data_IF_562460642655
#
_entry.id   IF_562460642655
#
_cell.length_a   1.000
_cell.length_b   1.000
_cell.length_c   1.000
_cell.angle_alpha   90.00
_cell.angle_beta   90.00
_cell.angle_gamma   90.00
#
_symmetry.space_group_name_H-M   'P 1'
#
loop_
_entity.id
_entity.type
_entity.pdbx_description
1 polymer ?
#
# COMPACT_ATOMS: atom_id res chain seq x y z
N UNK A 1 22.41 34.93 -8.93
CA UNK A 1 21.25 34.27 -9.31
C UNK A 1 22.41 32.80 -9.42
N UNK A 2 22.70 31.79 -8.93
CA UNK A 2 24.06 31.19 -9.46
C UNK A 2 22.73 30.11 -9.30
N UNK A 3 23.07 29.18 -10.78
CA UNK A 3 22.40 27.90 -10.80
C UNK A 3 23.20 26.66 -10.03
N UNK A 4 22.95 26.04 -9.06
CA UNK A 4 23.31 24.96 -8.45
C UNK A 4 23.91 23.71 -8.97
N UNK A 5 25.56 23.60 -8.48
CA UNK A 5 26.60 22.89 -8.79
C UNK A 5 25.58 21.35 -8.25
N UNK A 6 24.43 21.26 -9.19
CA UNK A 6 24.56 19.31 -8.41
C UNK A 6 24.51 18.74 -9.87
N UNK A 7 25.16 17.60 -9.41
CA UNK A 7 25.00 16.39 -10.87
C UNK A 7 24.00 15.85 -11.22
N UNK A 8 23.81 16.16 -12.80
CA UNK A 8 22.37 15.45 -13.40
C UNK A 8 22.56 13.99 -12.93
N UNK A 9 21.64 13.91 -12.34
CA UNK A 9 21.42 12.16 -12.15
C UNK A 9 21.55 11.68 -13.88
N UNK A 10 22.59 10.94 -14.25
CA UNK A 10 23.15 10.46 -15.63
C UNK A 10 22.75 9.17 -15.35
N UNK A 11 21.45 8.87 -15.94
CA UNK A 11 20.96 7.46 -16.10
C UNK A 11 21.46 6.07 -15.39
N UNK A 12 20.59 5.46 -14.48
CA UNK A 12 20.23 4.51 -14.20
C UNK A 12 20.58 3.11 -15.27
N UNK A 13 21.99 3.02 -14.90
CA UNK A 13 22.14 1.70 -15.99
C UNK A 13 22.45 0.85 -14.83
N UNK A 14 22.55 -0.16 -15.41
CA UNK A 14 23.12 -1.57 -14.75
C UNK A 14 24.60 -1.95 -14.44
N UNK A 15 25.40 -1.88 -13.15
CA UNK A 15 26.27 -1.99 -13.44
C UNK A 15 26.75 -3.62 -13.79
N UNK A 16 28.34 -3.31 -14.18
CA UNK A 16 29.08 -4.45 -14.80
C UNK A 16 29.33 -5.83 -13.84
N UNK A 17 29.24 -6.67 -13.98
CA UNK A 17 29.75 -7.91 -13.05
C UNK A 17 31.01 -7.32 -12.46
N UNK A 18 31.92 -6.91 -12.62
CA UNK A 18 33.59 -6.17 -12.61
C UNK A 18 33.20 -5.17 -11.68
N UNK A 19 32.17 -4.20 -11.33
CA UNK A 19 31.72 -3.18 -11.19
C UNK A 19 31.21 -3.93 -9.77
N UNK A 20 30.22 -4.81 -9.70
CA UNK A 20 29.48 -5.39 -8.44
C UNK A 20 30.40 -6.27 -7.41
N UNK A 21 31.32 -7.04 -8.25
CA UNK A 21 32.61 -7.52 -6.93
C UNK A 21 33.42 -6.44 -6.54
N UNK A 22 33.60 -5.24 -6.90
CA UNK A 22 34.46 -4.44 -6.55
C UNK A 22 33.53 -3.75 -5.25
N UNK A 23 32.29 -3.41 -5.33
CA UNK A 23 31.36 -2.71 -4.37
C UNK A 23 31.16 -3.93 -3.55
N UNK A 24 30.48 -5.24 -3.75
CA UNK A 24 30.56 -5.94 -2.33
C UNK A 24 31.45 -6.08 -1.45
N UNK A 25 33.22 -5.81 -2.50
CA UNK A 25 34.35 -6.04 -2.00
C UNK A 25 34.31 -4.75 -0.37
N UNK A 26 33.82 -3.76 -1.37
CA UNK A 26 34.63 -2.18 -0.32
C UNK A 26 32.99 -2.48 0.87
N UNK A 27 31.82 -3.05 0.78
CA UNK A 27 30.72 -3.43 1.49
C UNK A 27 31.54 -4.15 2.59
N UNK A 28 31.82 -5.20 2.23
CA UNK A 28 32.34 -6.04 3.47
C UNK A 28 33.65 -5.40 3.94
N UNK A 29 34.48 -4.85 3.51
CA UNK A 29 35.52 -4.43 4.26
C UNK A 29 35.47 -2.84 4.68
N UNK A 30 34.40 -2.16 4.96
CA UNK A 30 33.16 -0.94 5.80
C UNK A 30 34.56 0.09 5.31
N UNK A 31 34.98 -0.11 4.09
CA UNK A 31 36.13 1.45 3.33
C UNK A 31 35.08 2.17 2.84
N UNK A 32 34.25 3.22 3.22
CA UNK A 32 33.24 3.68 2.55
C UNK A 32 33.97 5.60 2.44
N UNK A 33 34.22 6.39 1.63
CA UNK A 33 34.76 7.51 1.29
C UNK A 33 33.61 8.41 2.32
N UNK A 34 34.07 9.50 3.51
CA UNK A 34 33.13 9.78 4.40
C UNK A 34 31.76 10.82 3.55
N UNK A 35 32.22 11.67 2.41
CA UNK A 35 30.99 11.79 1.96
C UNK A 35 30.39 12.11 0.54
N UNK A 36 30.62 10.99 0.20
CA UNK A 36 29.81 10.04 -0.36
C UNK A 36 29.30 8.75 -0.86
N UNK A 37 28.88 8.27 0.56
CA UNK A 37 28.07 6.88 0.29
C UNK A 37 26.53 7.39 -0.62
N UNK A 38 26.40 7.21 -1.70
CA UNK A 38 25.42 7.04 -2.24
C UNK A 38 24.98 5.62 -1.87
N UNK A 39 24.15 4.83 -0.82
CA UNK A 39 23.37 4.21 -0.51
C UNK A 39 22.94 3.13 -1.80
N UNK A 40 23.28 3.17 -3.14
CA UNK A 40 22.55 2.75 -3.58
C UNK A 40 22.53 0.79 -3.44
N UNK A 41 20.98 0.75 -2.92
CA UNK A 41 20.71 -0.29 -2.28
C UNK A 41 20.15 -1.11 -3.37
N UNK A 42 20.48 -2.28 -3.92
CA UNK A 42 19.79 -3.03 -4.87
C UNK A 42 18.57 -3.29 -4.26
N UNK A 43 17.05 -2.74 -4.43
CA UNK A 43 16.35 -3.47 -4.14
C UNK A 43 15.63 -4.88 -4.92
N UNK A 44 15.95 -6.02 -4.64
CA UNK A 44 15.46 -7.51 -5.75
C UNK A 44 13.65 -6.69 -5.48
N UNK A 45 12.90 -6.47 -6.97
CA UNK A 45 11.48 -6.21 -7.15
C UNK A 45 10.99 -7.13 -6.67
N UNK A 46 9.77 -6.75 -5.37
CA UNK A 46 9.11 -8.13 -4.91
C UNK A 46 8.61 -8.86 -5.73
N UNK A 47 9.04 -10.09 -5.93
CA UNK A 47 8.21 -11.06 -6.52
C UNK A 47 6.60 -10.82 -6.90
N UNK A 48 5.79 -10.51 -5.35
CA UNK A 48 4.61 -10.22 -5.22
C UNK A 48 3.96 -8.68 -5.14
N UNK A 49 4.02 -8.41 -6.20
CA UNK A 49 3.12 -7.01 -6.61
C UNK A 49 1.47 -6.99 -6.53
N UNK A 50 1.11 -5.78 -5.79
CA UNK A 50 -0.50 -5.83 -5.94
C UNK A 50 -0.85 -4.52 -6.43
N UNK A 51 -1.74 -4.89 -7.64
CA UNK A 51 -2.74 -3.87 -7.58
C UNK A 51 -3.60 -3.73 -7.48
N UNK A 52 -4.49 -2.44 -7.60
CA UNK A 52 -5.82 -2.35 -7.31
C UNK A 52 -6.27 -2.19 -8.58
N UNK A 53 -7.07 -3.23 -9.65
CA UNK A 53 -8.01 -2.94 -10.26
C UNK A 53 -9.34 -2.39 -9.56
N UNK A 54 -10.34 -1.67 -10.74
CA UNK A 54 -11.41 -1.45 -10.80
C UNK A 54 -12.01 -1.31 -11.79
N UNK A 55 -13.31 -1.90 -12.16
CA UNK A 55 -14.16 -1.08 -11.98
C UNK A 55 -15.70 -1.74 -11.01
N UNK A 56 -16.56 -1.07 -9.91
CA UNK A 56 -17.17 -1.35 -9.08
C UNK A 56 -18.61 -2.52 -9.87
N UNK A 57 -18.84 -2.57 -11.07
CA UNK A 57 -19.76 -2.87 -11.58
C UNK A 57 -19.98 -4.39 -12.14
N UNK A 58 -18.45 -4.98 -12.55
CA UNK A 58 -18.32 -6.25 -12.65
C UNK A 58 -17.56 -7.25 -12.21
N UNK A 59 -17.38 -6.65 -11.08
CA UNK A 59 -16.67 -7.64 -10.05
C UNK A 59 -16.49 -9.25 -9.82
N UNK A 60 -17.95 -9.78 -10.04
CA UNK A 60 -17.59 -10.93 -10.38
C UNK A 60 -17.52 -11.39 -11.71
N UNK A 61 -16.95 -10.98 -13.27
CA UNK A 61 -16.25 -11.29 -13.59
C UNK A 61 -14.72 -11.38 -13.77
N UNK A 62 -14.54 -10.23 -13.11
CA UNK A 62 -13.30 -10.26 -12.70
C UNK A 62 -12.59 -11.22 -11.82
N UNK A 63 -13.72 -11.85 -10.91
CA UNK A 63 -13.23 -12.58 -9.74
C UNK A 63 -13.29 -14.47 -10.50
N UNK A 64 -14.25 -14.18 -11.19
CA UNK A 64 -14.69 -15.35 -11.93
C UNK A 64 -12.63 -15.90 -12.73
N UNK A 65 -12.65 -14.96 -13.57
CA UNK A 65 -10.97 -15.00 -15.06
C UNK A 65 -10.25 -14.95 -13.88
N UNK A 66 -9.83 -14.59 -12.58
CA UNK A 66 -8.99 -15.28 -11.87
C UNK A 66 -9.00 -16.15 -10.88
N UNK A 67 -10.04 -16.69 -10.90
CA UNK A 67 -10.76 -17.42 -9.91
C UNK A 67 -10.85 -17.41 -8.46
N UNK A 68 -10.57 -16.13 -8.37
CA UNK A 68 -10.78 -15.57 -7.30
C UNK A 68 -11.45 -16.30 -5.90
N UNK A 69 -12.61 -16.94 -6.22
CA UNK A 69 -14.00 -17.23 -5.61
C UNK A 69 -13.06 -19.07 -4.63
N UNK A 70 -11.95 -19.66 -6.00
CA UNK A 70 -11.35 -20.94 -5.48
C UNK A 70 -10.04 -20.65 -5.04
N UNK A 71 -9.02 -19.36 -5.42
CA UNK A 71 -7.57 -19.15 -5.05
C UNK A 71 -7.94 -18.11 -3.76
N UNK A 72 -6.93 -18.18 -3.25
CA UNK A 72 -6.86 -17.08 -1.60
C UNK A 72 -5.74 -15.99 -1.81
N UNK A 73 -5.80 -15.56 -4.02
CA UNK A 73 -5.20 -14.44 -4.51
C UNK A 73 -5.60 -12.85 -4.54
N UNK A 74 -6.62 -12.76 -3.45
CA UNK A 74 -7.41 -11.21 -3.74
C UNK A 74 -7.15 -11.25 -1.97
N UNK A 75 -6.65 -10.04 -2.32
CA UNK A 75 -5.79 -9.46 -1.07
C UNK A 75 -6.99 -8.85 -0.03
N UNK A 76 -8.18 -7.73 -0.33
CA UNK A 76 -8.64 -6.92 -0.64
C UNK A 76 -9.67 -6.82 -1.45
N UNK A 77 -11.24 -6.21 -0.52
CA UNK A 77 -12.18 -5.82 -1.80
C UNK A 77 -12.78 -4.68 -0.67
N UNK A 78 -12.50 -3.48 -1.28
CA UNK A 78 -13.91 -2.65 -1.11
C UNK A 78 -15.14 -2.46 -2.34
N UNK A 79 -15.87 -1.25 -2.04
CA UNK A 79 -17.14 -0.51 -3.18
C UNK A 79 -16.55 -0.57 -4.37
N UNK A 80 -15.55 -0.15 -4.87
CA UNK A 80 -15.27 -0.70 -6.19
C UNK A 80 -13.85 -0.74 -6.67
N UNK A 81 -13.23 -1.56 -5.67
CA UNK A 81 -11.67 -1.76 -5.30
C UNK A 81 -11.96 -3.17 -5.14
N UNK A 82 -10.57 -3.98 -6.30
CA UNK A 82 -10.03 -5.28 -6.16
C UNK A 82 -8.37 -5.36 -5.72
N UNK A 83 -8.22 -5.70 -4.86
CA UNK A 83 -6.30 -5.75 -4.82
C UNK A 83 -6.18 -7.19 -4.89
N UNK A 84 -5.09 -7.19 -6.34
CA UNK A 84 -4.91 -8.84 -6.52
C UNK A 84 -3.41 -8.70 -6.91
N UNK A 85 -2.89 -9.96 -7.09
CA UNK A 85 -1.30 -9.93 -7.11
C UNK A 85 -1.17 -9.49 -9.26
N UNK A 86 0.21 -9.18 -9.25
CA UNK A 86 0.78 -8.59 -10.42
C UNK A 86 0.38 -10.16 -11.61
N UNK A 87 0.33 -11.11 -11.02
CA UNK A 87 0.10 -12.55 -12.06
C UNK A 87 -1.40 -12.59 -12.49
N UNK A 88 -2.54 -12.26 -11.52
CA UNK A 88 -3.71 -11.94 -11.99
C UNK A 88 -3.95 -10.97 -12.64
N UNK A 89 -3.20 -9.71 -12.30
CA UNK A 89 -3.33 -8.30 -13.16
C UNK A 89 -2.91 -8.78 -15.00
N UNK A 90 -1.30 -9.75 -14.89
CA UNK A 90 -1.81 -9.92 -16.42
C UNK A 90 -2.76 -10.93 -16.75
N UNK A 91 -3.23 -11.57 -16.23
CA UNK A 91 -4.37 -12.66 -16.99
C UNK A 91 -5.71 -11.50 -17.10
N UNK A 92 -5.52 -10.44 -16.38
CA UNK A 92 -6.89 -9.76 -16.76
C UNK A 92 -6.35 -8.77 -18.08
N UNK A 93 -5.36 -8.33 -17.68
CA UNK A 93 -4.56 -7.58 -19.39
C UNK A 93 -5.01 -8.19 -20.44
N UNK A 94 -3.88 -9.50 -20.85
CA UNK A 94 -4.58 -10.29 -21.97
C UNK A 94 -5.97 -10.89 -22.15
N UNK A 95 -7.25 -10.67 -21.23
CA UNK A 95 -8.16 -10.85 -21.48
C UNK A 95 -8.58 -9.53 -21.53
N UNK A 96 -7.93 -8.76 -22.00
CA UNK A 96 -8.63 -7.21 -22.76
C UNK A 96 -9.45 -6.43 -21.73
N UNK A 97 -9.43 -7.21 -20.27
CA UNK A 97 -10.24 -6.66 -19.04
C UNK A 97 -9.89 -5.51 -18.66
N UNK A 98 -8.78 -4.84 -19.00
CA UNK A 98 -7.24 -3.92 -18.09
C UNK A 98 -7.79 -2.93 -19.06
N UNK A 99 -7.76 -1.16 -18.82
CA UNK A 99 -7.85 -0.11 -19.29
C UNK A 99 -7.94 1.05 -18.74
N UNK A 100 -6.88 1.78 -18.96
CA UNK A 100 -6.84 3.15 -18.15
C UNK A 100 -7.69 4.73 -18.71
N UNK A 101 -8.49 4.31 -20.07
CA UNK A 101 -9.53 4.89 -20.59
C UNK A 101 -10.59 4.21 -20.55
N UNK A 102 -10.78 3.11 -20.87
CA UNK A 102 -12.23 2.78 -20.92
C UNK A 102 -13.18 2.09 -19.69
N UNK A 103 -14.06 2.71 -19.30
CA UNK A 103 -15.18 2.59 -18.42
C UNK A 103 -15.35 1.38 -18.22
N UNK A 104 -15.68 0.64 -17.29
CA UNK A 104 -15.88 -0.83 -17.14
C UNK A 104 -14.88 -1.75 -17.57
N UNK A 105 -13.27 -1.46 -17.35
CA UNK A 105 -12.30 -2.01 -17.43
C UNK A 105 -11.39 -1.60 -16.27
N UNK A 106 -10.60 -2.55 -15.66
CA UNK A 106 -9.67 -2.34 -14.76
C UNK A 106 -8.71 -1.61 -14.99
N UNK A 107 -8.37 -0.49 -14.19
CA UNK A 107 -6.84 0.23 -13.97
C UNK A 107 -6.30 0.25 -12.87
N UNK A 108 -4.78 0.64 -13.21
CA UNK A 108 -3.99 0.38 -12.20
C UNK A 108 -4.01 2.42 -11.07
N UNK A 109 -4.60 2.56 -9.90
CA UNK A 109 -5.32 3.74 -9.53
C UNK A 109 -3.39 4.31 -8.83
N UNK A 110 -2.13 3.33 -9.08
CA UNK A 110 -1.02 3.61 -8.78
C UNK A 110 0.11 4.05 -9.89
N UNK A 111 -0.48 3.64 -10.81
CA UNK A 111 0.29 4.45 -12.47
C UNK A 111 1.02 3.09 -13.03
N UNK A 112 2.36 3.39 -12.63
CA UNK A 112 3.18 2.41 -13.62
C UNK A 112 3.92 1.70 -12.20
N UNK A 113 3.33 1.89 -10.78
CA UNK A 113 4.08 1.12 -9.65
C UNK A 113 3.04 -0.23 -9.47
N UNK A 114 3.24 -0.36 -8.43
CA UNK A 114 2.27 -1.34 -7.89
C UNK A 114 2.49 -1.68 -5.77
N UNK A 115 1.60 -2.18 -5.25
CA UNK A 115 1.84 -2.46 -4.18
C UNK A 115 2.90 -3.32 -3.35
N UNK A 116 3.84 -3.06 -2.73
CA UNK A 116 4.64 -4.06 -2.10
C UNK A 116 4.26 -4.75 -0.70
N UNK A 117 3.69 -3.72 0.15
CA UNK A 117 3.26 -4.54 0.86
C UNK A 117 1.94 -3.39 1.38
N UNK A 118 0.74 -4.11 1.73
CA UNK A 118 -0.41 -3.92 2.19
C UNK A 118 -0.51 -4.36 3.34
N UNK A 119 -0.94 -3.22 4.50
CA UNK A 119 -1.91 -3.67 5.13
C UNK A 119 -3.40 -3.19 5.92
N UNK A 120 -4.02 -4.32 5.55
CA UNK A 120 -5.91 -3.83 5.39
C UNK A 120 -6.59 -4.59 6.52
N UNK A 121 -6.84 -3.25 7.81
CA UNK A 121 -7.22 -3.51 8.78
C UNK A 121 -8.92 -3.41 8.48
N UNK A 122 -9.15 -2.85 8.56
CA UNK A 122 -10.75 -3.34 8.71
C UNK A 122 -11.09 -2.31 6.77
N UNK A 123 -12.91 -2.36 6.48
CA UNK A 123 -13.27 -1.42 5.23
C UNK A 123 -12.72 -0.21 5.14
N UNK A 124 -12.20 0.42 4.21
CA UNK A 124 -11.42 1.52 4.67
C UNK A 124 -10.55 2.20 5.36
N UNK A 125 -10.11 1.21 5.83
CA UNK A 125 -9.16 1.44 7.03
C UNK A 125 -7.80 0.35 6.56
N UNK A 126 -6.90 1.43 5.55
CA UNK A 126 -5.70 0.41 4.99
C UNK A 126 -4.21 1.39 4.74
N UNK A 127 -3.28 0.69 4.81
CA UNK A 127 -1.58 1.27 4.60
C UNK A 127 -1.29 0.36 3.52
N UNK A 128 -0.50 1.35 2.22
CA UNK A 128 0.38 0.51 1.43
C UNK A 128 1.35 1.36 1.49
N UNK A 129 2.38 0.20 1.08
CA UNK A 129 3.98 1.13 0.07
C UNK A 129 3.64 0.72 -1.27
N UNK A 130 3.83 1.61 -2.17
CA UNK A 130 3.73 1.52 -3.14
C UNK A 130 5.27 1.38 -3.84
N UNK A 131 5.90 0.58 -4.57
CA UNK A 131 7.29 0.91 -5.47
C UNK A 131 6.20 0.80 -6.59
N UNK A 132 7.05 2.33 -7.46
CA UNK A 132 7.19 3.07 -9.08
C UNK A 132 8.05 2.36 -9.43
N UNK A 133 7.83 2.38 -10.85
CA UNK A 133 8.87 1.69 -11.97
C UNK A 133 10.09 2.23 -11.95
N UNK A 134 10.12 3.45 -11.45
CA UNK A 134 11.49 4.32 -11.25
C UNK A 134 12.20 3.85 -9.79
N UNK A 135 11.40 3.01 -9.29
CA UNK A 135 12.00 2.95 -7.82
C UNK A 135 12.00 3.69 -6.43
N UNK A 136 11.05 4.38 -6.86
CA UNK A 136 10.53 5.46 -5.69
C UNK A 136 9.25 4.83 -4.81
N UNK A 137 9.98 4.73 -3.60
CA UNK A 137 8.59 4.47 -2.43
C UNK A 137 7.82 5.38 -2.46
N UNK A 138 6.31 5.18 -2.22
CA UNK A 138 5.28 5.73 -2.23
C UNK A 138 4.21 5.52 -0.78
N UNK A 139 3.93 6.29 -0.31
CA UNK A 139 3.16 6.10 1.09
C UNK A 139 1.76 6.24 0.53
N UNK A 140 1.32 5.69 0.56
CA UNK A 140 -0.17 5.95 0.85
C UNK A 140 -1.49 5.41 1.77
N UNK A 141 -1.60 6.08 2.78
CA UNK A 141 -2.61 5.88 3.91
C UNK A 141 -4.34 6.11 3.43
N UNK A 142 -5.39 5.14 3.92
CA UNK A 142 -6.39 5.38 4.13
C UNK A 142 -7.32 5.08 5.64
N UNK A 143 -7.90 5.99 5.99
CA UNK A 143 -8.76 5.52 7.02
C UNK A 143 -9.58 6.49 7.02
N UNK A 144 -11.12 5.79 6.74
CA UNK A 144 -12.67 6.48 6.70
C UNK A 144 -12.82 7.10 8.10
N UNK A 145 -12.99 8.65 8.20
CA UNK A 145 -13.67 9.03 9.02
C UNK A 145 -12.82 10.33 9.40
N UNK A 146 -11.15 10.31 9.28
CA UNK A 146 -10.37 10.70 10.09
C UNK A 146 -9.83 11.59 8.90
N UNK A 147 -9.34 12.65 9.31
CA UNK A 147 -8.36 13.69 8.41
C UNK A 147 -6.85 13.19 8.54
N UNK A 148 -6.57 13.03 6.58
CA UNK A 148 -5.45 12.20 6.47
C UNK A 148 -4.49 13.10 7.61
N UNK A 149 -4.21 14.02 7.83
CA UNK A 149 -2.82 14.90 8.40
C UNK A 149 -2.82 13.82 9.91
N UNK A 150 -3.19 13.56 10.55
CA UNK A 150 -2.94 13.03 11.96
C UNK A 150 -2.86 11.05 12.47
N UNK A 151 -2.98 10.84 11.10
CA UNK A 151 -3.01 8.90 11.11
C UNK A 151 -1.27 9.28 10.97
N UNK A 152 -0.64 8.42 11.79
CA UNK A 152 0.66 8.13 11.75
C UNK A 152 0.71 6.63 10.90
N UNK A 153 1.88 5.86 10.61
CA UNK A 153 1.97 4.48 10.22
C UNK A 153 1.84 3.77 11.70
N UNK A 154 2.25 4.27 12.84
CA UNK A 154 2.42 3.95 14.17
C UNK A 154 1.04 3.79 14.81
N UNK A 155 0.34 4.45 14.36
CA UNK A 155 -1.21 3.77 14.59
C UNK A 155 -2.04 2.53 14.00
N UNK A 156 -1.06 2.41 12.52
CA UNK A 156 -2.29 0.80 12.24
C UNK A 156 -0.92 0.14 12.20
N UNK A 157 -0.07 0.37 12.99
CA UNK A 157 0.65 -1.05 14.10
C UNK A 157 0.27 -1.70 14.92
N UNK A 158 -0.26 -0.27 15.76
CA UNK A 158 -1.03 -1.16 16.83
C UNK A 158 -1.94 -1.57 16.90
N UNK A 159 -2.89 -0.92 15.73
CA UNK A 159 -4.32 -1.56 15.24
C UNK A 159 -4.26 -3.05 15.10
N UNK A 160 -3.10 -3.28 14.45
CA UNK A 160 -2.62 -4.67 13.88
C UNK A 160 -2.28 -5.57 14.67
N UNK A 161 -1.67 -4.73 15.49
CA UNK A 161 -1.12 -5.27 16.96
C UNK A 161 -2.24 -5.68 18.06
N UNK A 162 -3.32 -5.66 17.84
CA UNK A 162 -4.27 -5.74 18.74
C UNK A 162 -4.92 -4.52 19.96
N UNK A 163 -3.98 -3.47 19.68
CA UNK A 163 -4.57 -2.48 20.28
C UNK A 163 -5.38 -1.23 20.28
N UNK A 164 -5.93 -0.60 21.40
CA UNK A 164 -6.72 -0.03 20.61
C UNK A 164 -6.10 1.81 20.22
N UNK A 165 -6.27 2.35 19.41
CA UNK A 165 -5.77 3.44 19.10
C UNK A 165 -6.92 4.91 19.37
N UNK A 166 -6.65 5.80 20.18
CA UNK A 166 -7.38 6.75 20.55
C UNK A 166 -6.16 7.81 20.44
N UNK A 167 -6.81 9.25 19.68
CA UNK A 167 -7.04 10.39 18.95
C UNK A 167 -7.74 11.43 19.43
N UNK A 168 -7.41 12.75 19.52
CA UNK A 168 -7.99 14.30 19.76
C UNK A 168 -7.91 14.94 18.40
N UNK A 169 -9.14 15.67 18.69
CA UNK A 169 -9.76 16.23 16.87
C UNK A 169 -10.29 17.56 17.81
N UNK A 170 -10.10 18.54 16.74
CA UNK A 170 -11.15 19.57 16.90
C UNK A 170 -12.88 19.15 16.52
N UNK A 171 -13.46 19.77 17.47
CA UNK A 171 -14.90 19.30 17.20
C UNK A 171 -15.50 20.03 15.99
N UNK A 172 -16.10 19.34 14.99
CA UNK A 172 -16.78 20.29 14.17
C UNK A 172 -17.48 21.73 14.44
N UNK A 173 -17.61 22.66 13.63
CA UNK A 173 -18.48 23.71 13.76
C UNK A 173 -19.96 23.14 13.75
N UNK A 174 -20.88 23.47 14.70
CA UNK A 174 -22.38 23.34 15.10
C UNK A 174 -23.20 24.38 14.23
N UNK A 175 -24.34 24.20 14.11
CA UNK A 175 -25.41 25.68 13.59
C UNK A 175 -26.04 25.28 14.56
N UNK A 176 -26.86 26.24 15.49
CA UNK A 176 -28.37 25.60 16.38
C UNK A 176 -28.81 27.01 15.87
N UNK A 177 -30.10 26.47 16.18
CA UNK A 177 -31.01 27.88 16.07
C UNK A 177 -31.25 28.83 16.96
N UNK A 178 -30.99 28.79 17.97
CA UNK A 178 -30.41 29.84 19.21
C UNK A 178 -29.31 30.74 19.19
N UNK A 179 -28.51 30.23 18.45
CA UNK A 179 -26.65 30.95 18.61
C UNK A 179 -26.36 30.71 17.26
N UNK A 180 -26.85 30.73 16.07
CA UNK A 180 -25.69 30.46 14.83
C UNK A 180 -25.18 29.70 15.30
N UNK A 181 -23.70 29.88 13.70
CA UNK A 181 -22.72 28.92 13.92
C UNK A 181 -21.82 29.05 15.72
N UNK A 182 -21.84 27.47 16.08
CA UNK A 182 -20.98 27.80 17.16
C UNK A 182 -19.76 27.42 17.12
N UNK A 183 -18.79 28.03 17.10
CA UNK A 183 -17.38 27.07 17.34
C UNK A 183 -16.97 26.62 18.73
N UNK A 184 -16.60 24.90 18.77
CA UNK A 184 -16.96 24.61 19.66
C UNK A 184 -14.83 24.90 20.68
N UNK A 185 -15.01 25.05 21.36
CA UNK A 185 -13.29 25.12 21.88
C UNK A 185 -12.74 24.21 22.46
N UNK A 186 -13.64 22.73 22.53
CA UNK A 186 -13.10 21.46 23.62
C UNK A 186 -13.17 20.82 22.20
N UNK A 187 -12.22 19.47 22.24
CA UNK A 187 -11.81 18.63 21.69
C UNK A 187 -12.49 17.52 22.03
N UNK A 188 -12.73 16.65 20.38
CA UNK A 188 -13.83 15.16 21.05
C UNK A 188 -11.85 14.08 20.85
N UNK A 189 -12.78 13.20 21.79
CA UNK A 189 -12.00 11.87 21.82
C UNK A 189 -12.42 11.06 20.62
N UNK A 190 -11.53 10.44 19.78
CA UNK A 190 -11.84 9.33 19.39
C UNK A 190 -11.40 8.40 19.68
N UNK A 191 -12.26 7.05 19.83
CA UNK A 191 -11.31 5.43 19.97
C UNK A 191 -11.90 4.73 18.85
N UNK A 192 -10.63 4.29 18.32
CA UNK A 192 -10.70 2.97 17.07
C UNK A 192 -10.43 2.08 18.24
N UNK A 193 -11.40 0.95 18.11
CA UNK A 193 -11.65 -0.82 18.27
C UNK A 193 -10.68 -1.27 17.16
N UNK A 194 -9.38 -2.08 17.94
CA UNK A 194 -8.71 -3.15 17.43
C UNK A 194 -9.85 -4.13 17.05
N UNK A 195 -10.64 -4.41 16.18
CA UNK A 195 -11.46 -5.47 15.78
C UNK A 195 -10.43 -6.79 15.03
N UNK A 196 -9.69 -7.11 15.39
CA UNK A 196 -8.50 -8.19 14.97
C UNK A 196 -9.23 -9.79 14.56
N UNK A 197 -9.42 -9.87 13.77
CA UNK A 197 -10.47 -11.38 13.41
C UNK A 197 -9.73 -12.26 13.57
N UNK A 198 -9.77 -12.81 14.36
CA UNK A 198 -8.79 -13.90 14.65
C UNK A 198 -9.43 -15.41 14.20
N UNK A 199 -10.58 -15.28 13.27
CA UNK A 199 -11.44 -16.07 13.03
C UNK A 199 -11.30 -16.48 11.92
N UNK A 200 -11.43 -15.16 10.49
CA UNK A 200 -11.09 -15.14 9.29
C UNK A 200 -9.64 -15.50 8.30
N UNK A 201 -8.60 -15.58 9.42
CA UNK A 201 -7.28 -15.48 8.77
C UNK A 201 -6.08 -15.96 9.46
N UNK A 202 -5.24 -17.47 9.17
CA UNK A 202 -4.29 -17.51 9.61
C UNK A 202 -3.40 -16.34 9.57
N UNK A 203 -2.34 -17.12 10.61
CA UNK A 203 -0.84 -16.51 10.75
C UNK A 203 -0.22 -16.13 9.28
N UNK A 204 -0.03 -14.90 8.86
CA UNK A 204 1.16 -14.62 7.59
C UNK A 204 2.14 -15.56 7.54
N UNK A 205 2.41 -16.13 6.04
CA UNK A 205 3.69 -17.11 5.87
C UNK A 205 4.88 -16.19 6.05
N UNK A 206 6.10 -16.79 5.73
CA UNK A 206 7.55 -15.93 5.58
C UNK A 206 7.23 -14.95 4.74
N UNK A 207 6.74 -14.48 3.66
CA UNK A 207 6.53 -14.48 2.58
C UNK A 207 5.47 -12.78 3.05
N UNK A 208 5.02 -13.10 4.20
CA UNK A 208 3.63 -11.83 4.79
C UNK A 208 2.21 -11.87 4.19
N UNK A 209 1.90 -13.65 3.37
CA UNK A 209 0.83 -13.43 2.89
C UNK A 209 0.00 -14.27 3.75
N UNK A 210 -1.16 -13.73 3.89
CA UNK A 210 -2.13 -14.33 4.80
C UNK A 210 -2.84 -14.82 4.25
N UNK A 211 -3.42 -16.28 4.66
CA UNK A 211 -4.23 -16.86 3.92
C UNK A 211 -5.55 -16.91 5.00
N UNK A 212 -7.27 -17.14 3.81
CA UNK A 212 -8.37 -17.81 4.82
C UNK A 212 -8.11 -18.51 5.94
N UNK A 213 -8.55 -18.99 6.76
CA UNK A 213 -8.44 -20.30 7.82
C UNK A 213 -9.48 -21.21 6.45
N UNK A 214 -9.21 -21.89 5.50
CA UNK A 214 -9.41 -23.18 5.35
C UNK A 214 -9.48 -24.01 6.06
N UNK A 215 -10.75 -24.72 6.67
CA UNK A 215 -11.48 -25.69 7.28
C UNK A 215 -10.87 -26.38 6.42
N UNK A 216 -9.63 -27.42 6.49
CA UNK A 216 -9.17 -28.58 5.79
C UNK A 216 -10.80 -29.47 5.89
N UNK A 217 -11.42 -29.59 4.43
CA UNK A 217 -12.53 -30.39 4.69
C UNK A 217 -11.37 -31.85 4.35
N UNK A 218 -11.22 -33.45 5.31
CA UNK A 218 -10.83 -34.31 4.95
C UNK A 218 -11.53 -34.76 3.74
#
# INVERSE_FOLDING_TARGET
>A
MTEGDYPKAESARSFRPEENEKFVKLFNEQKFRPRTAILKVWFKYPTNMFFQPIPAQDKITFTNRIDGFYKPEIYYTDTDSLYISSSNWDKLNEAGLVSENENSKGKNDYGDGGIIFGLYLAPKVKYNIILTSDGILKEKKTFKGYSNYKIKVEDYIQLASGHDVTNEFDKPWVKSFTDGIVIPNEKQKKVFRSYLNLVKRKAPNSEGIMYPYTTEKN
#
